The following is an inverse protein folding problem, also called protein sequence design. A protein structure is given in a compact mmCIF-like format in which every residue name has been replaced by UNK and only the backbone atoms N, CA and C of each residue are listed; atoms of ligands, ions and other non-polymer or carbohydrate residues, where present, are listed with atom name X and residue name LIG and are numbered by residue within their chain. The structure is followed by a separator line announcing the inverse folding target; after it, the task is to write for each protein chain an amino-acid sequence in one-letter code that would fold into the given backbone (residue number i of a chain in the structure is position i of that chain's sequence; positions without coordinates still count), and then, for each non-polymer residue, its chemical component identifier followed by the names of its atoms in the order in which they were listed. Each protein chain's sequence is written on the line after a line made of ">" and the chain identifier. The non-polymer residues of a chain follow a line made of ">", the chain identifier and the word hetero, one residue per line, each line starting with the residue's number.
data_IF_306357894715
#
_entry.id   IF_306357894715
#
_cell.length_a   1.000
_cell.length_b   1.000
_cell.length_c   1.000
_cell.angle_alpha   90.00
_cell.angle_beta   90.00
_cell.angle_gamma   90.00
#
_symmetry.space_group_name_H-M   'P 1'
#
loop_
_entity.id
_entity.type
_entity.pdbx_description
1 polymer ?
#
# COMPACT_ATOMS: atom_id res chain seq x y z
N UNK A 1 11.06 3.19 19.65
CA UNK A 1 11.90 4.26 19.67
C UNK A 1 12.94 3.79 19.10
N UNK A 2 13.60 3.04 20.44
CA UNK A 2 15.22 3.00 20.13
C UNK A 2 15.82 2.13 18.54
N UNK A 3 15.31 1.67 18.19
CA UNK A 3 15.36 0.80 16.49
C UNK A 3 14.84 1.12 15.09
N UNK A 4 14.17 2.58 15.84
CA UNK A 4 13.61 3.14 14.79
C UNK A 4 14.44 4.11 13.70
N UNK A 5 14.36 4.24 12.21
CA UNK A 5 15.41 5.12 11.59
C UNK A 5 14.27 5.95 11.05
N UNK A 6 13.16 6.41 10.90
CA UNK A 6 12.09 7.63 10.92
C UNK A 6 11.07 6.68 12.07
N UNK A 7 10.94 7.99 13.10
CA UNK A 7 9.85 7.97 13.57
C UNK A 7 9.10 8.98 13.55
N UNK A 8 7.68 9.50 13.70
CA UNK A 8 7.28 10.15 13.53
C UNK A 8 6.38 10.04 15.08
N UNK A 9 6.13 10.89 15.89
CA UNK A 9 5.71 10.88 17.30
C UNK A 9 4.13 12.21 17.26
N UNK A 10 3.13 10.92 16.91
CA UNK A 10 1.91 11.79 16.96
C UNK A 10 1.92 13.06 15.92
N UNK A 11 2.58 13.04 15.05
CA UNK A 11 2.53 14.45 14.04
C UNK A 11 0.98 14.62 13.86
N UNK A 12 0.63 16.05 13.41
CA UNK A 12 -0.08 16.62 13.36
C UNK A 12 -0.21 18.14 12.27
N UNK A 13 -0.73 17.95 10.91
CA UNK A 13 -0.58 19.26 10.12
C UNK A 13 -2.18 19.72 9.73
N UNK A 14 -2.16 20.98 10.15
CA UNK A 14 -2.90 21.89 9.66
C UNK A 14 -3.00 22.88 9.13
N UNK A 15 -3.80 23.19 8.06
CA UNK A 15 -3.83 24.33 6.81
C UNK A 15 -4.57 25.06 6.88
N UNK A 16 -4.37 26.52 6.95
CA UNK A 16 -5.60 27.57 6.85
C UNK A 16 -6.11 27.68 5.53
N UNK A 17 -7.45 27.65 5.74
CA UNK A 17 -8.14 27.52 4.39
C UNK A 17 -9.11 29.33 4.43
N UNK A 18 -9.87 29.05 3.17
CA UNK A 18 -10.88 30.27 3.50
C UNK A 18 -12.13 29.77 3.85
N UNK A 19 -12.17 28.34 4.27
CA UNK A 19 -13.21 27.96 5.17
C UNK A 19 -13.08 27.57 6.37
N UNK A 20 -11.91 27.78 7.01
CA UNK A 20 -11.90 27.38 8.38
C UNK A 20 -9.82 26.73 8.20
N UNK A 21 -9.82 25.93 9.22
CA UNK A 21 -8.80 24.87 9.59
C UNK A 21 -8.98 23.48 8.43
N UNK A 22 -8.00 23.17 8.26
CA UNK A 22 -8.07 21.82 7.42
C UNK A 22 -7.30 20.86 7.98
N UNK A 23 -7.05 20.39 8.53
CA UNK A 23 -6.36 19.00 9.25
C UNK A 23 -5.93 18.35 8.26
N UNK A 24 -5.19 17.73 7.73
CA UNK A 24 -4.29 17.40 6.58
C UNK A 24 -4.00 15.70 7.17
N UNK A 25 -3.32 16.07 8.42
CA UNK A 25 -2.71 14.97 9.33
C UNK A 25 -3.03 14.84 10.56
N UNK A 26 -3.33 14.02 11.37
CA UNK A 26 -4.26 13.81 12.58
C UNK A 26 -3.23 12.89 13.45
N UNK A 27 -2.54 13.26 14.36
CA UNK A 27 -1.60 12.31 15.29
C UNK A 27 -1.46 11.25 14.68
N UNK A 28 -0.06 11.63 13.56
CA UNK A 28 0.34 10.63 13.11
C UNK A 28 1.46 9.95 13.94
N UNK A 29 1.17 8.51 13.93
CA UNK A 29 2.36 7.69 14.62
C UNK A 29 2.74 6.70 13.45
N UNK A 30 4.34 6.83 12.97
CA UNK A 30 4.95 5.71 12.11
C UNK A 30 6.16 5.21 12.76
N UNK A 31 6.26 4.75 12.57
CA UNK A 31 7.64 3.88 12.67
C UNK A 31 8.60 3.11 11.44
N UNK A 32 9.23 3.33 11.29
CA UNK A 32 9.99 3.19 9.91
C UNK A 32 11.90 2.54 10.19
N UNK A 33 11.78 1.16 9.65
CA UNK A 33 13.15 0.32 10.62
C UNK A 33 14.12 0.78 9.25
N UNK A 34 15.47 0.43 9.66
CA UNK A 34 16.72 0.49 9.05
C UNK A 34 16.33 -0.53 7.95
N UNK A 35 16.64 -0.08 6.64
CA UNK A 35 16.37 -1.06 5.43
C UNK A 35 15.15 -1.39 4.88
N UNK A 36 14.01 -1.14 5.54
CA UNK A 36 12.35 -1.32 4.97
C UNK A 36 11.89 -0.37 3.78
N UNK A 37 11.38 -1.12 3.25
CA UNK A 37 10.63 -0.86 1.91
C UNK A 37 8.89 -0.38 2.68
N UNK A 38 8.63 1.11 2.81
CA UNK A 38 7.89 1.43 3.77
C UNK A 38 6.91 2.04 3.14
N UNK A 39 5.66 1.27 2.76
CA UNK A 39 4.06 2.36 2.06
C UNK A 39 3.19 3.18 2.59
N UNK A 40 3.33 4.75 2.14
CA UNK A 40 2.28 5.14 3.10
C UNK A 40 0.99 4.66 1.55
N UNK A 41 0.29 4.50 2.28
CA UNK A 41 -1.20 4.08 1.31
C UNK A 41 -2.04 5.03 1.04
N UNK A 42 -3.61 4.99 0.15
CA UNK A 42 -4.64 5.63 0.75
C UNK A 42 -5.15 6.52 -0.62
N UNK A 43 -6.18 6.65 -0.56
CA UNK A 43 -7.29 7.81 -1.43
C UNK A 43 -6.29 9.58 -1.53
N UNK A 44 -6.42 9.87 -2.38
CA UNK A 44 -6.08 11.37 -2.96
C UNK A 44 -6.79 12.16 -1.36
N UNK A 45 -6.05 12.75 -0.84
CA UNK A 45 -6.67 13.56 0.05
C UNK A 45 -6.22 12.70 1.66
N UNK A 46 -5.85 11.75 1.80
CA UNK A 46 -5.69 11.12 2.66
C UNK A 46 -4.70 11.56 3.62
N UNK A 47 -3.81 12.22 3.25
CA UNK A 47 -2.23 13.22 3.76
C UNK A 47 -1.12 12.40 3.65
N UNK A 48 -1.00 11.22 2.69
CA UNK A 48 0.28 10.65 2.27
C UNK A 48 1.40 11.64 2.12
N UNK A 49 1.37 12.35 1.08
CA UNK A 49 2.13 13.44 0.53
C UNK A 49 2.57 14.13 1.36
N UNK A 50 1.21 15.05 2.56
CA UNK A 50 1.62 15.98 3.44
C UNK A 50 2.77 14.97 4.21
N UNK A 51 2.35 13.87 4.90
CA UNK A 51 3.25 12.99 5.82
C UNK A 51 4.70 13.29 5.19
N UNK A 52 4.92 12.99 3.96
CA UNK A 52 6.36 12.38 3.36
C UNK A 52 6.81 13.67 3.41
N UNK A 53 6.01 15.08 3.23
CA UNK A 53 6.75 16.78 3.12
C UNK A 53 7.16 17.12 4.65
N UNK A 54 6.60 16.30 5.76
CA UNK A 54 6.58 16.40 7.07
C UNK A 54 8.40 15.75 7.06
N UNK A 55 8.14 14.20 6.58
CA UNK A 55 9.94 13.45 7.00
C UNK A 55 10.50 14.80 6.11
N UNK A 56 10.55 15.10 4.82
CA UNK A 56 11.88 15.37 3.93
C UNK A 56 11.35 17.14 4.56
N UNK A 57 10.94 17.46 5.58
CA UNK A 57 11.08 18.80 5.93
C UNK A 57 10.60 20.21 4.73
N UNK A 58 9.32 19.56 3.93
CA UNK A 58 9.10 20.29 3.14
C UNK A 58 7.95 21.31 3.92
N UNK A 59 7.72 20.59 5.10
CA UNK A 59 6.52 21.22 5.46
C UNK A 59 6.82 21.17 7.28
N UNK A 60 6.38 22.18 8.00
CA UNK A 60 6.83 21.73 9.37
C UNK A 60 5.33 21.15 10.28
N UNK A 61 5.13 20.66 11.60
CA UNK A 61 4.10 20.02 11.87
C UNK A 61 3.59 21.09 13.33
N UNK A 62 2.10 21.54 13.28
CA UNK A 62 1.92 22.32 14.05
C UNK A 62 1.83 21.29 15.30
N UNK A 63 1.87 19.87 15.64
CA UNK A 63 1.98 19.28 17.33
C UNK A 63 2.70 17.98 16.73
N UNK A 64 3.42 17.27 17.91
CA UNK A 64 4.45 16.27 18.09
C UNK A 64 5.71 16.57 17.01
N UNK A 65 6.81 15.41 16.82
CA UNK A 65 7.71 15.35 16.37
C UNK A 65 8.28 14.32 15.59
N UNK A 66 8.96 15.00 14.54
CA UNK A 66 9.65 13.83 13.69
C UNK A 66 11.32 13.39 14.09
N UNK A 67 11.49 12.24 13.97
CA UNK A 67 12.27 11.87 14.69
C UNK A 67 13.82 11.08 13.32
N UNK A 68 14.66 11.50 12.76
CA UNK A 68 15.77 10.94 12.11
C UNK A 68 16.68 10.21 12.50
N UNK A 69 16.95 8.83 12.25
CA UNK A 69 18.24 8.35 12.91
C UNK A 69 18.37 8.72 14.60
N UNK A 70 17.13 9.02 16.05
CA UNK A 70 17.38 8.94 16.73
C UNK A 70 17.38 10.73 16.79
N UNK A 71 17.69 11.65 15.67
CA UNK A 71 18.02 13.13 16.09
C UNK A 71 16.40 13.62 15.90
N UNK A 72 15.86 14.59 16.53
CA UNK A 72 14.67 15.33 16.52
C UNK A 72 15.04 16.16 15.12
N UNK A 73 14.38 16.36 14.05
CA UNK A 73 14.42 16.98 13.00
C UNK A 73 12.91 17.80 12.71
N UNK A 74 12.50 17.96 13.57
CA UNK A 74 11.40 18.44 13.47
C UNK A 74 10.79 19.94 12.70
N UNK A 75 12.68 20.82 13.42
CA UNK A 75 12.62 22.23 12.78
C UNK A 75 13.82 22.54 11.85
N UNK A 76 14.18 20.84 11.52
CA UNK A 76 15.33 21.27 10.41
C UNK A 76 14.99 21.48 9.44
N UNK A 77 15.32 22.67 8.56
CA UNK A 77 14.59 22.64 6.75
C UNK A 77 15.31 21.48 6.34
N UNK A 78 14.90 21.20 5.19
CA UNK A 78 15.03 20.02 4.23
C UNK A 78 16.92 19.58 3.59
N UNK A 79 17.49 20.54 3.72
CA UNK A 79 19.17 20.56 3.16
C UNK A 79 19.89 19.87 4.26
N UNK A 80 19.22 20.00 5.80
CA UNK A 80 19.71 19.79 7.12
C UNK A 80 19.32 18.06 6.99
N UNK A 81 18.50 17.94 6.83
CA UNK A 81 18.07 16.81 7.21
C UNK A 81 18.41 15.22 5.96
N UNK A 82 18.95 14.17 6.75
CA UNK A 82 19.49 13.40 5.99
C UNK A 82 18.70 11.81 5.13
N UNK A 83 17.93 12.84 4.49
CA UNK A 83 16.77 11.82 3.56
C UNK A 83 16.94 13.11 2.32
N UNK A 84 16.66 12.06 0.97
CA UNK A 84 16.42 12.73 -0.20
C UNK A 84 14.77 12.06 -0.73
N UNK A 85 14.76 13.21 -1.16
CA UNK A 85 13.20 13.26 -1.69
C UNK A 85 12.96 12.93 -3.40
N UNK A 86 12.51 12.36 -3.85
CA UNK A 86 11.92 12.46 -5.72
C UNK A 86 10.41 12.39 -5.54
N UNK A 87 10.13 13.97 -5.83
CA UNK A 87 9.08 14.11 -6.08
C UNK A 87 8.02 13.43 -7.70
N UNK A 88 7.06 13.50 -7.69
CA UNK A 88 5.91 12.98 -8.49
C UNK A 88 6.18 13.36 -9.98
N UNK A 89 7.25 14.75 -10.33
CA UNK A 89 7.30 15.68 -11.70
C UNK A 89 8.99 15.08 -11.87
N UNK A 90 9.73 14.34 -11.04
CA UNK A 90 11.01 13.72 -10.83
C UNK A 90 11.99 15.21 -10.98
N UNK A 91 11.51 16.36 -10.65
CA UNK A 91 12.01 17.73 -10.75
C UNK A 91 13.91 17.83 -11.19
N UNK A 92 13.34 17.37 -12.41
CA UNK A 92 15.18 17.26 -13.17
C UNK A 92 15.38 18.56 -13.57
N UNK A 93 16.41 18.97 -13.94
CA UNK A 93 16.62 20.17 -13.71
C UNK A 93 17.16 20.22 -15.68
N UNK A 94 15.83 21.51 -15.85
CA UNK A 94 15.96 21.06 -17.74
C UNK A 94 17.11 21.61 -18.66
N UNK A 95 17.89 22.65 -18.06
CA UNK A 95 19.04 23.00 -18.43
C UNK A 95 20.46 22.61 -18.01
N UNK A 96 20.38 21.27 -17.42
CA UNK A 96 21.47 20.26 -17.07
C UNK A 96 21.32 19.07 -18.07
N UNK A 97 21.88 18.87 -18.23
CA UNK A 97 22.29 17.56 -18.61
C UNK A 97 21.97 16.41 -17.99
N UNK A 98 21.74 15.03 -18.24
CA UNK A 98 21.52 13.67 -17.51
C UNK A 98 23.21 13.60 -16.40
N UNK A 99 24.17 13.64 -16.86
CA UNK A 99 25.49 13.54 -16.30
C UNK A 99 25.67 14.67 -15.20
N UNK A 100 25.24 15.98 -15.35
CA UNK A 100 24.81 17.24 -14.53
C UNK A 100 23.88 17.14 -13.40
N UNK A 101 22.88 16.56 -13.92
CA UNK A 101 21.60 16.19 -13.12
C UNK A 101 22.78 15.62 -12.04
N UNK A 102 22.88 14.14 -12.35
CA UNK A 102 23.42 13.35 -11.32
C UNK A 102 24.40 13.93 -10.57
N UNK A 103 25.65 14.47 -10.82
CA UNK A 103 26.32 15.16 -10.16
C UNK A 103 25.88 16.36 -9.19
N UNK A 104 24.79 16.91 -9.44
CA UNK A 104 24.93 18.49 -8.62
C UNK A 104 24.44 18.19 -7.56
N UNK A 105 24.22 16.91 -6.56
CA UNK A 105 24.01 16.63 -5.11
C UNK A 105 25.83 16.40 -4.57
N UNK A 106 26.71 16.10 -5.51
CA UNK A 106 28.09 16.32 -5.26
C UNK A 106 28.50 17.76 -4.98
N UNK A 107 28.08 18.45 -6.16
CA UNK A 107 29.02 19.72 -6.03
C UNK A 107 28.38 20.43 -5.21
N UNK A 108 27.44 20.37 -4.34
CA UNK A 108 25.98 20.75 -3.30
C UNK A 108 27.15 20.96 -2.33
N UNK A 109 27.78 19.30 -1.71
CA UNK A 109 28.44 18.50 -0.93
C UNK A 109 30.33 18.89 -0.82
N UNK A 110 30.13 19.79 -2.11
CA UNK A 110 31.43 20.41 -2.14
C UNK A 110 32.72 18.82 -2.56
N UNK A 111 32.07 17.87 -3.18
CA UNK A 111 32.82 16.60 -3.32
C UNK A 111 33.91 17.25 -3.93
N UNK A 112 35.59 16.54 -4.02
CA UNK A 112 36.22 16.77 -4.69
C UNK A 112 36.42 16.55 -6.05
N UNK A 113 36.57 17.60 -7.12
CA UNK A 113 35.69 17.46 -8.55
C UNK A 113 36.91 16.39 -9.54
N UNK A 114 37.95 15.62 -8.91
CA UNK A 114 38.54 14.89 -9.19
C UNK A 114 37.16 13.02 -9.09
N UNK A 115 36.68 13.43 -7.84
CA UNK A 115 35.67 12.01 -7.57
C UNK A 115 34.34 12.27 -8.49
N UNK A 116 34.13 13.14 -8.54
CA UNK A 116 32.98 13.54 -9.27
C UNK A 116 32.46 12.56 -10.25
N UNK A 117 33.65 12.86 -11.39
CA UNK A 117 33.53 12.09 -12.70
C UNK A 117 33.52 10.47 -12.46
N UNK A 118 34.30 9.94 -12.09
CA UNK A 118 34.43 8.30 -11.36
C UNK A 118 33.04 7.90 -10.54
N UNK A 119 32.27 8.88 -9.72
CA UNK A 119 30.90 8.28 -9.32
C UNK A 119 29.94 8.65 -10.17
N UNK A 120 29.72 9.57 -10.62
CA UNK A 120 28.65 9.80 -11.64
C UNK A 120 28.46 8.58 -13.31
N UNK A 121 29.98 7.96 -13.41
CA UNK A 121 30.04 7.06 -14.54
C UNK A 121 29.64 5.77 -13.82
N UNK A 122 30.05 5.35 -12.12
CA UNK A 122 29.33 4.14 -11.95
C UNK A 122 28.16 4.34 -11.36
N UNK A 123 27.43 5.64 -11.44
CA UNK A 123 26.20 5.84 -10.85
C UNK A 123 24.82 5.19 -12.48
N UNK A 124 26.08 6.23 -13.28
CA UNK A 124 25.24 5.66 -14.61
C UNK A 124 24.82 4.25 -15.46
N UNK A 125 25.89 3.33 -14.64
CA UNK A 125 25.84 1.97 -15.20
C UNK A 125 24.93 1.44 -14.23
N UNK A 126 25.17 1.84 -12.79
CA UNK A 126 24.04 0.97 -11.94
C UNK A 126 22.65 1.34 -12.77
N UNK A 127 22.43 2.29 -12.78
CA UNK A 127 20.85 2.69 -13.26
C UNK A 127 20.85 2.41 -14.74
N UNK A 128 21.62 1.70 -15.11
CA UNK A 128 21.30 1.29 -16.64
C UNK A 128 20.84 2.75 -17.89
N UNK A 129 21.99 3.81 -17.47
CA UNK A 129 21.27 4.77 -18.12
C UNK A 129 22.68 5.53 -18.96
N UNK A 130 23.94 4.50 -19.02
CA UNK A 130 24.78 4.44 -20.08
C UNK A 130 24.81 4.63 -21.24
N UNK A 131 25.53 5.89 -21.62
CA UNK A 131 25.28 6.86 -23.02
C UNK A 131 24.11 7.53 -22.88
N UNK A 132 23.44 8.24 -21.89
CA UNK A 132 22.81 8.62 -22.00
C UNK A 132 23.06 10.21 -21.09
N UNK A 133 24.29 10.23 -20.92
CA UNK A 133 24.91 11.35 -19.52
C UNK A 133 24.63 12.82 -20.67
N UNK A 134 25.02 13.10 -21.73
CA UNK A 134 24.89 13.96 -22.54
C UNK A 134 23.60 14.91 -22.90
N UNK A 135 22.33 13.58 -22.41
CA UNK A 135 21.36 14.15 -22.81
C UNK A 135 20.95 14.88 -21.96
N UNK A 136 20.07 16.12 -22.43
CA UNK A 136 19.14 16.92 -21.87
C UNK A 136 17.71 15.89 -21.55
N UNK A 137 16.59 16.46 -20.42
CA UNK A 137 15.73 15.82 -19.80
C UNK A 137 14.73 15.72 -21.03
N UNK A 138 14.40 16.38 -21.79
CA UNK A 138 13.44 17.01 -22.79
C UNK A 138 14.15 15.61 -23.60
N UNK A 139 15.25 14.93 -23.79
CA UNK A 139 15.27 14.01 -25.12
C UNK A 139 15.24 12.76 -24.21
N UNK A 140 14.56 12.49 -23.15
CA UNK A 140 14.48 10.77 -22.61
C UNK A 140 12.79 11.00 -22.16
N UNK A 141 12.83 8.96 -22.13
CA UNK A 141 11.64 8.96 -21.95
C UNK A 141 10.96 8.53 -20.46
N UNK A 142 9.77 8.72 -19.74
CA UNK A 142 9.53 8.80 -18.60
C UNK A 142 10.43 7.76 -17.89
N UNK A 143 10.39 6.54 -18.00
CA UNK A 143 11.58 5.21 -17.18
C UNK A 143 12.84 6.15 -17.45
N UNK A 144 13.54 6.66 -18.24
CA UNK A 144 14.29 6.86 -18.21
C UNK A 144 14.89 8.15 -17.53
N UNK A 145 13.62 9.62 -17.29
CA UNK A 145 13.72 10.26 -16.41
C UNK A 145 13.73 9.95 -15.17
N UNK A 146 12.93 8.69 -14.68
CA UNK A 146 12.60 8.54 -13.12
C UNK A 146 14.18 7.93 -12.90
N UNK A 147 14.81 7.14 -14.03
CA UNK A 147 15.74 6.57 -13.80
C UNK A 147 17.45 7.84 -13.33
N UNK A 148 17.19 8.68 -14.08
CA UNK A 148 18.33 10.00 -14.00
C UNK A 148 17.75 10.54 -12.27
N UNK A 149 16.33 10.19 -11.97
CA UNK A 149 15.98 11.55 -10.51
C UNK A 149 16.33 10.56 -9.53
N UNK A 150 16.42 8.91 -9.42
CA UNK A 150 16.84 8.50 -8.47
C UNK A 150 18.41 8.20 -8.57
N UNK A 151 18.87 7.98 -9.49
CA UNK A 151 20.70 8.21 -9.83
C UNK A 151 20.64 9.32 -8.91
N UNK A 152 20.14 10.69 -9.02
CA UNK A 152 20.23 12.07 -8.65
C UNK A 152 20.38 11.59 -6.89
N UNK A 153 18.92 11.26 -6.87
CA UNK A 153 19.09 11.35 -5.38
C UNK A 153 19.72 9.96 -4.76
N UNK A 154 20.80 9.28 -5.12
CA UNK A 154 21.01 8.15 -4.51
C UNK A 154 22.94 8.30 -4.84
N UNK A 155 23.13 9.10 -5.61
CA UNK A 155 24.56 9.64 -5.31
C UNK A 155 24.98 9.84 -4.38
N UNK A 156 24.67 9.89 -3.30
CA UNK A 156 25.28 10.78 -2.13
C UNK A 156 25.22 9.24 -1.07
N UNK A 157 24.50 8.79 -1.27
CA UNK A 157 24.09 7.08 -0.55
C UNK A 157 23.43 7.61 0.62
N UNK A 158 22.32 8.55 0.26
CA UNK A 158 21.39 8.64 1.97
C UNK A 158 20.80 7.50 2.54
N UNK A 159 20.86 7.80 4.06
CA UNK A 159 20.06 6.68 4.35
C UNK A 159 18.29 6.28 4.28
N UNK A 160 17.62 7.11 4.06
CA UNK A 160 16.22 7.08 3.69
C UNK A 160 16.27 8.04 2.44
N UNK A 161 15.05 6.78 1.50
CA UNK A 161 14.39 7.63 0.24
C UNK A 161 12.91 7.96 0.39
N UNK A 162 12.49 9.05 0.06
CA UNK A 162 11.29 9.70 0.34
C UNK A 162 10.90 9.46 -1.24
N UNK A 163 10.01 8.53 -1.91
CA UNK A 163 9.41 8.52 -3.15
C UNK A 163 8.11 8.96 -2.92
N UNK A 164 7.58 10.39 -3.55
CA UNK A 164 6.55 10.84 -3.86
C UNK A 164 5.16 10.59 -5.15
N UNK A 165 4.99 9.31 -5.17
CA UNK A 165 3.98 8.70 -6.21
C UNK A 165 4.58 8.74 -7.48
N UNK A 166 6.04 8.08 -7.53
CA UNK A 166 7.01 7.99 -8.55
C UNK A 166 6.53 7.48 -9.56
N UNK A 167 5.79 6.54 -9.77
CA UNK A 167 5.22 5.59 -10.88
C UNK A 167 3.80 6.05 -11.70
N UNK A 168 3.27 7.09 -10.76
CA UNK A 168 2.02 7.38 -11.44
C UNK A 168 1.47 7.70 -12.89
N UNK A 169 2.62 8.54 -13.39
CA UNK A 169 2.63 9.04 -14.80
C UNK A 169 3.11 8.12 -16.07
N UNK A 170 3.53 6.97 -15.55
CA UNK A 170 4.02 5.36 -16.94
C UNK A 170 2.56 4.65 -17.04
N UNK A 171 3.01 3.90 -17.95
CA UNK A 171 2.49 2.81 -18.61
C UNK A 171 2.13 1.85 -17.68
N UNK A 172 1.49 1.01 -17.85
CA UNK A 172 1.54 -0.23 -16.73
C UNK A 172 2.45 -1.10 -16.98
N UNK A 173 3.33 -1.40 -18.53
CA UNK A 173 4.42 -1.93 -18.66
C UNK A 173 5.79 -1.63 -17.91
N UNK A 174 5.17 -0.44 -18.67
CA UNK A 174 6.75 0.48 -17.67
C UNK A 174 6.99 0.21 -16.15
N UNK A 175 5.69 0.70 -15.94
CA UNK A 175 5.54 0.80 -14.52
C UNK A 175 6.07 -0.80 -13.80
N UNK A 176 5.90 -1.80 -14.34
CA UNK A 176 5.70 -2.99 -13.63
C UNK A 176 7.41 -3.22 -13.63
N UNK A 177 8.11 -2.81 -14.83
CA UNK A 177 9.37 -3.23 -15.41
C UNK A 177 9.69 -2.39 -13.89
N UNK A 178 9.74 -0.64 -13.58
CA UNK A 178 10.36 -0.30 -12.60
C UNK A 178 10.29 -0.42 -11.08
N UNK A 179 8.63 -1.60 -10.90
CA UNK A 179 8.86 -1.83 -9.53
C UNK A 179 9.95 -2.65 -9.71
N UNK A 180 9.51 -3.44 -10.13
CA UNK A 180 10.71 -4.91 -10.05
C UNK A 180 12.62 -4.18 -9.92
N UNK A 181 12.69 -3.05 -10.61
CA UNK A 181 13.54 -2.40 -10.70
C UNK A 181 14.30 -1.92 -8.83
N UNK A 182 13.04 -1.05 -8.58
CA UNK A 182 13.08 -0.37 -6.87
C UNK A 182 13.02 -1.37 -5.99
N UNK A 183 12.33 -2.14 -6.27
CA UNK A 183 13.03 -3.34 -5.33
C UNK A 183 14.23 -3.71 -5.24
N UNK A 184 14.64 -3.94 -6.32
CA UNK A 184 15.94 -4.87 -7.00
C UNK A 184 17.36 -3.50 -6.16
N UNK A 185 17.01 -2.81 -6.41
CA UNK A 185 18.20 -1.62 -6.05
C UNK A 185 18.07 -1.18 -4.19
N UNK A 186 16.74 -1.64 -3.30
CA UNK A 186 16.39 -1.49 -2.28
C UNK A 186 17.49 -2.68 -1.35
N UNK A 187 17.41 -3.89 -2.02
CA UNK A 187 17.81 -4.81 -2.00
C UNK A 187 19.43 -4.98 -1.67
N UNK A 188 19.65 -4.31 -2.50
CA UNK A 188 21.24 -4.49 -3.25
C UNK A 188 21.88 -3.20 -2.73
N UNK A 189 21.17 -2.26 -2.29
CA UNK A 189 21.99 -0.69 -1.45
C UNK A 189 21.28 -0.91 0.22
N UNK A 190 20.40 -1.78 0.49
CA UNK A 190 19.85 -1.78 1.95
C UNK A 190 19.15 -0.31 2.28
N UNK A 191 18.82 0.18 1.54
CA UNK A 191 18.28 1.79 1.93
C UNK A 191 17.17 1.77 2.55
N UNK A 192 16.74 2.19 2.75
CA UNK A 192 15.39 2.93 4.12
C UNK A 192 14.32 3.58 2.30
N UNK A 193 13.52 2.81 2.23
CA UNK A 193 12.68 3.58 1.50
C UNK A 193 11.35 3.91 1.87
N UNK A 194 10.72 4.96 1.64
CA UNK A 194 9.61 5.78 1.92
C UNK A 194 8.37 5.59 1.09
N UNK A 195 7.10 5.42 0.72
CA UNK A 195 7.06 5.17 -0.80
C UNK A 195 5.34 5.74 -0.78
N UNK A 196 4.84 6.46 -0.99
CA UNK A 196 3.78 7.01 -1.34
C UNK A 196 2.96 6.73 -2.78
N UNK A 197 1.63 6.11 -2.16
CA UNK A 197 1.32 5.91 -3.71
C UNK A 197 -0.17 5.53 -3.38
N UNK A 198 -1.16 5.79 -4.53
CA UNK A 198 -2.34 5.17 -4.37
C UNK A 198 -3.04 4.33 -5.24
N UNK A 199 -2.29 3.01 -5.75
CA UNK A 199 -2.66 2.01 -6.24
C UNK A 199 -1.72 0.99 -5.27
N UNK A 200 -3.49 0.05 -4.69
CA UNK A 200 -2.92 -0.84 -3.78
C UNK A 200 -1.70 -1.91 -4.24
N UNK A 201 -1.55 -2.40 -5.85
CA UNK A 201 -1.16 -3.17 -6.34
C UNK A 201 0.27 -3.12 -6.13
N UNK A 202 0.79 -1.59 -5.91
CA UNK A 202 2.46 -0.68 -5.82
C UNK A 202 2.55 -1.37 -4.32
N UNK A 203 1.42 -0.63 -3.61
CA UNK A 203 1.92 -0.93 -2.17
C UNK A 203 1.99 -2.64 -1.48
N UNK A 204 1.11 -3.17 -2.26
CA UNK A 204 1.20 -4.92 -1.55
C UNK A 204 2.43 -5.37 -2.20
N UNK A 205 2.74 -5.37 -3.53
CA UNK A 205 3.96 -6.03 -4.15
C UNK A 205 5.09 -5.40 -4.06
N UNK A 206 5.47 -4.29 -3.13
CA UNK A 206 6.92 -3.59 -3.52
C UNK A 206 6.98 -3.46 -1.80
N UNK A 207 6.31 -4.08 -0.63
CA UNK A 207 6.85 -3.13 0.77
C UNK A 207 6.48 -3.91 1.42
N UNK A 208 7.61 -3.91 2.67
CA UNK A 208 7.60 -5.10 3.94
C UNK A 208 6.37 -4.52 4.80
N UNK A 209 6.36 -3.32 5.04
CA UNK A 209 5.27 -2.87 5.82
C UNK A 209 4.22 -1.54 4.98
N UNK A 210 3.07 -1.92 5.17
CA UNK A 210 2.37 -0.48 4.63
C UNK A 210 1.64 -0.02 5.83
N UNK A 211 1.67 1.79 5.64
CA UNK A 211 0.30 2.37 6.70
C UNK A 211 -0.38 2.61 5.55
N UNK A 212 -1.98 2.11 5.65
CA UNK A 212 -3.14 2.17 5.13
C UNK A 212 -3.72 3.61 5.73
N UNK A 213 -3.66 4.79 5.13
CA UNK A 213 -4.03 5.89 5.26
C UNK A 213 -5.61 6.72 5.07
N UNK A 214 -6.02 7.23 6.09
CA UNK A 214 -7.97 7.94 5.40
C UNK A 214 -8.19 9.09 6.83
N UNK A 215 -8.54 10.14 5.76
CA UNK A 215 -8.91 11.28 6.74
C UNK A 215 -7.53 11.95 7.35
N UNK A 216 -6.12 11.48 6.91
CA UNK A 216 -5.02 12.11 7.26
C UNK A 216 -4.87 11.70 8.96
N UNK A 217 -4.93 10.06 9.61
CA UNK A 217 -4.80 9.07 10.48
C UNK A 217 -4.26 7.93 9.45
N UNK A 218 -3.00 6.97 10.35
CA UNK A 218 -3.00 6.19 10.42
C UNK A 218 -4.44 5.17 10.47
N UNK A 219 -4.68 4.28 9.58
CA UNK A 219 -5.88 3.44 10.13
C UNK A 219 -5.49 1.84 10.48
N UNK A 220 -4.37 0.97 9.47
CA UNK A 220 -3.71 0.14 9.62
C UNK A 220 -2.70 0.37 9.40
N UNK A 221 -0.98 -0.28 10.34
CA UNK A 221 -0.04 -0.68 9.25
C UNK A 221 0.08 -2.03 9.52
N UNK A 222 1.19 -2.65 8.78
CA UNK A 222 1.01 -4.16 8.60
C UNK A 222 1.83 -4.88 7.50
N UNK A 223 2.52 -5.80 7.58
CA UNK A 223 2.88 -6.62 6.38
C UNK A 223 1.48 -6.42 5.02
N UNK A 224 1.84 -6.78 3.27
CA UNK A 224 0.91 -6.58 3.02
C UNK A 224 -0.14 -7.75 2.92
N UNK A 225 0.27 -8.86 3.55
CA UNK A 225 -0.22 -10.04 3.63
C UNK A 225 -1.78 -9.85 5.02
N UNK A 226 -1.01 -8.87 6.30
CA UNK A 226 -1.68 -8.66 7.64
C UNK A 226 -2.83 -7.39 6.57
N UNK A 227 -2.04 -6.90 5.79
CA UNK A 227 -3.41 -5.60 5.32
C UNK A 227 -4.22 -5.96 4.36
N UNK A 228 -4.54 -7.46 3.53
CA UNK A 228 -4.95 -8.01 2.73
C UNK A 228 -5.98 -8.92 3.30
N UNK A 229 -5.48 -9.88 4.13
CA UNK A 229 -6.31 -10.71 4.88
C UNK A 229 -6.63 -10.66 6.43
N UNK A 230 -6.18 -9.46 6.75
CA UNK A 230 -6.95 -8.92 8.66
C UNK A 230 -6.93 -7.92 8.52
N UNK A 231 -7.89 -6.95 7.62
CA UNK A 231 -8.10 -5.63 7.37
C UNK A 231 -8.61 -5.23 8.99
N UNK A 232 -8.33 -4.06 9.51
CA UNK A 232 -8.21 -3.70 11.19
C UNK A 232 -9.69 -3.16 10.70
N UNK A 233 -10.38 -2.69 10.36
CA UNK A 233 -11.57 -1.91 10.06
C UNK A 233 -11.99 -1.98 8.65
N UNK A 234 -13.34 -2.16 8.57
CA UNK A 234 -14.42 -1.86 7.21
C UNK A 234 -13.79 -0.94 6.56
N UNK A 235 -13.29 0.27 6.80
CA UNK A 235 -12.64 1.02 5.74
C UNK A 235 -11.90 0.38 4.90
N UNK A 236 -10.44 -0.54 5.78
CA UNK A 236 -9.44 -1.16 5.40
C UNK A 236 -9.74 -1.93 4.36
N UNK A 237 -10.79 -3.13 5.22
CA UNK A 237 -11.59 -3.78 4.31
C UNK A 237 -12.23 -4.12 2.76
N UNK A 238 -12.60 -2.34 2.68
CA UNK A 238 -13.50 -2.02 1.33
C UNK A 238 -12.31 -1.35 0.62
N UNK A 239 -11.64 -0.31 1.39
CA UNK A 239 -10.11 0.02 0.54
C UNK A 239 -9.64 -0.77 -0.36
N UNK A 240 -8.61 -1.66 0.36
CA UNK A 240 -7.80 -2.92 0.00
C UNK A 240 -8.82 -4.46 -1.05
N UNK A 241 -8.54 -4.08 -2.64
CA UNK A 241 -8.72 -5.63 -3.26
C UNK A 241 -10.17 -4.88 -2.98
N UNK A 242 -10.39 -6.49 -3.82
CA UNK A 242 -12.13 -6.99 -4.01
C UNK A 242 -12.13 -7.72 -2.83
N UNK A 243 -13.98 -7.64 -2.04
CA UNK A 243 -14.37 -7.91 -0.97
C UNK A 243 -15.69 -8.39 -1.27
N UNK A 244 -15.95 -9.64 -0.48
CA UNK A 244 -17.81 -9.95 -0.71
C UNK A 244 -18.00 -9.47 0.78
N UNK A 245 -18.97 -8.79 1.16
CA UNK A 245 -19.32 -8.02 2.89
C UNK A 245 -21.34 -8.68 2.95
N UNK A 246 -20.89 -9.08 4.34
CA UNK A 246 -22.43 -9.46 4.94
C UNK A 246 -22.76 -9.20 6.13
N UNK A 247 -24.04 -8.60 6.02
CA UNK A 247 -24.67 -8.44 7.57
C UNK A 247 -25.00 -9.23 7.96
N UNK A 248 -24.91 -9.31 9.52
CA UNK A 248 -25.58 -10.52 10.08
C UNK A 248 -25.99 -10.10 11.48
N UNK A 249 -26.36 -11.35 12.56
CA UNK A 249 -26.32 -11.41 13.75
C UNK A 249 -25.73 -12.26 14.26
N UNK A 250 -24.72 -12.18 15.17
CA UNK A 250 -24.45 -13.05 15.62
C UNK A 250 -25.16 -13.85 16.61
N UNK A 251 -25.43 -14.88 16.72
CA UNK A 251 -26.11 -16.28 17.33
C UNK A 251 -25.20 -17.24 17.89
N UNK A 252 -24.15 -17.61 18.14
CA UNK A 252 -23.38 -18.48 18.87
C UNK A 252 -21.81 -17.91 18.66
N UNK A 253 -21.34 -18.27 19.86
CA UNK A 253 -19.68 -18.07 20.47
C UNK A 253 -19.19 -18.91 20.91
N UNK A 254 -19.15 -19.97 20.05
CA UNK A 254 -18.44 -21.53 20.57
C UNK A 254 -16.97 -21.75 19.95
N UNK A 255 -16.93 -22.93 19.23
CA UNK A 255 -15.44 -23.09 18.28
C UNK A 255 -15.53 -22.60 17.50
N UNK A 256 -16.78 -21.50 16.81
CA UNK A 256 -16.50 -20.88 15.70
C UNK A 256 -17.65 -19.71 15.57
N UNK A 257 -17.50 -18.61 15.22
CA UNK A 257 -18.12 -17.51 14.88
C UNK A 257 -19.33 -18.23 14.13
N UNK A 258 -20.69 -18.23 14.88
CA UNK A 258 -22.04 -18.24 13.63
C UNK A 258 -22.95 -16.90 13.64
N UNK A 259 -22.97 -16.76 12.34
CA UNK A 259 -23.74 -15.25 12.19
C UNK A 259 -24.87 -15.91 11.51
N UNK A 260 -26.35 -15.69 11.61
CA UNK A 260 -27.34 -15.08 10.91
C UNK A 260 -27.59 -14.17 10.04
N UNK A 261 -27.35 -14.27 8.30
CA UNK A 261 -27.71 -13.72 7.33
C UNK A 261 -28.89 -14.15 6.79
N UNK A 262 -29.77 -13.43 6.83
CA UNK A 262 -31.07 -13.15 5.82
C UNK A 262 -31.40 -14.53 6.05
N UNK A 263 -31.44 -15.18 7.67
CA UNK A 263 -32.18 -16.49 7.69
C UNK A 263 -31.20 -17.99 7.26
N UNK A 264 -30.33 -17.60 7.19
CA UNK A 264 -28.82 -18.21 6.78
C UNK A 264 -27.69 -18.08 7.97
N UNK A 265 -27.14 -19.64 8.23
CA UNK A 265 -26.53 -19.18 9.26
C UNK A 265 -24.68 -19.46 8.29
N UNK A 266 -24.26 -18.47 9.19
CA UNK A 266 -22.64 -18.70 8.46
C UNK A 266 -21.67 -18.98 9.56
N UNK A 267 -20.68 -19.51 9.26
CA UNK A 267 -19.84 -19.82 10.36
C UNK A 267 -18.57 -18.85 9.74
N UNK A 268 -17.90 -18.18 10.82
CA UNK A 268 -16.94 -17.24 10.61
C UNK A 268 -16.14 -17.52 11.71
N UNK A 269 -14.37 -16.36 11.70
CA UNK A 269 -13.56 -16.26 12.71
C UNK A 269 -13.79 -14.63 13.21
N UNK A 270 -13.50 -14.56 14.21
CA UNK A 270 -13.06 -12.95 14.84
C UNK A 270 -12.21 -13.26 15.40
N UNK A 271 -10.93 -12.42 14.54
CA UNK A 271 -9.40 -12.59 14.75
C UNK A 271 -9.16 -11.43 15.94
N UNK A 272 -9.39 -9.87 15.38
CA UNK A 272 -9.12 -8.68 15.79
C UNK A 272 -10.50 -7.79 16.82
N UNK A 273 -11.49 -8.71 17.06
CA UNK A 273 -12.41 -8.47 18.14
C UNK A 273 -13.57 -9.44 18.50
N UNK A 274 -13.95 -9.36 20.29
CA UNK A 274 -14.84 -10.38 20.56
C UNK A 274 -16.42 -9.70 20.32
N UNK A 275 -17.06 -10.04 19.51
CA UNK A 275 -18.40 -10.25 19.65
C UNK A 275 -19.14 -10.82 20.39
N UNK A 276 -20.29 -10.03 21.30
CA UNK A 276 -21.26 -10.29 21.97
C UNK A 276 -22.61 -11.25 21.07
N UNK A 277 -23.06 -11.86 21.97
CA UNK A 277 -24.78 -12.66 21.32
C UNK A 277 -25.68 -11.18 20.69
N UNK A 278 -25.96 -11.45 19.82
CA UNK A 278 -27.11 -10.80 19.36
C UNK A 278 -26.53 -9.38 18.43
N UNK A 279 -25.34 -9.32 18.36
CA UNK A 279 -24.49 -7.91 18.15
C UNK A 279 -24.63 -8.09 16.42
N UNK A 280 -25.22 -6.66 15.68
CA UNK A 280 -25.34 -6.89 14.23
C UNK A 280 -23.64 -6.89 14.33
N UNK A 281 -22.87 -7.68 13.30
CA UNK A 281 -21.87 -7.66 12.94
C UNK A 281 -21.27 -7.76 11.21
N UNK A 282 -20.22 -7.38 11.11
CA UNK A 282 -19.93 -7.36 9.08
C UNK A 282 -18.81 -8.17 8.74
N UNK A 283 -19.09 -9.35 8.23
CA UNK A 283 -18.68 -10.43 7.40
C UNK A 283 -17.63 -9.80 6.31
N UNK A 284 -16.68 -10.44 5.66
CA UNK A 284 -15.70 -10.55 4.67
C UNK A 284 -15.28 -12.07 4.30
N UNK A 285 -15.26 -11.65 3.28
CA UNK A 285 -14.96 -12.94 2.58
C UNK A 285 -13.91 -12.54 0.87
N UNK A 286 -13.21 -13.21 0.58
CA UNK A 286 -12.15 -12.41 -0.47
C UNK A 286 -12.87 -13.27 -1.33
N UNK A 287 -12.96 -12.73 -3.13
CA UNK A 287 -13.53 -13.24 -4.17
C UNK A 287 -12.65 -14.43 -4.26
N UNK A 288 -11.49 -14.51 -4.29
CA UNK A 288 -10.52 -15.94 -4.76
C UNK A 288 -10.92 -16.78 -3.58
N UNK A 289 -11.42 -16.33 -2.14
CA UNK A 289 -11.43 -18.12 -1.49
C UNK A 289 -13.18 -18.52 -1.59
N UNK A 290 -13.03 -18.12 -2.37
CA UNK A 290 -14.62 -18.44 -3.17
C UNK A 290 -14.85 -19.35 -4.04
N UNK A 291 -15.08 -20.76 -4.15
CA UNK A 291 -15.03 -21.64 -4.77
C UNK A 291 -16.53 -21.95 -5.51
N UNK A 292 -16.82 -22.61 -6.31
CA UNK A 292 -17.80 -22.66 -6.96
C UNK A 292 -17.92 -24.22 -7.40
N UNK A 293 -18.96 -25.12 -7.33
CA UNK A 293 -19.40 -26.29 -7.49
C UNK A 293 -20.58 -26.91 -8.34
N UNK A 294 -20.73 -27.46 -9.07
CA UNK A 294 -22.07 -27.80 -9.91
C UNK A 294 -22.85 -28.04 -9.75
N UNK A 295 -22.67 -28.50 -7.97
CA UNK A 295 -23.91 -30.01 -7.76
C UNK A 295 -23.90 -29.97 -6.01
N UNK A 296 -25.37 -29.64 -6.09
CA UNK A 296 -25.92 -29.45 -4.55
C UNK A 296 -25.89 -31.20 -3.42
N UNK A 297 -25.31 -32.17 -4.48
CA UNK A 297 -25.00 -33.52 -3.66
C UNK A 297 -23.91 -33.70 -3.67
N UNK A 298 -22.68 -33.29 -3.73
CA UNK A 298 -21.14 -33.89 -3.74
C UNK A 298 -20.95 -32.86 -2.05
N UNK A 299 -21.82 -32.55 -1.46
CA UNK A 299 -21.68 -31.68 -0.12
C UNK A 299 -20.70 -32.61 0.97
N UNK A 300 -20.38 -34.21 0.36
CA UNK A 300 -19.64 -35.07 1.30
C UNK A 300 -18.30 -34.85 1.27
N UNK A 301 -17.66 -34.15 0.45
CA UNK A 301 -16.44 -33.90 0.31
C UNK A 301 -15.51 -32.29 0.69
N UNK A 302 -16.58 -31.83 0.90
CA UNK A 302 -15.70 -30.65 1.84
C UNK A 302 -16.25 -30.70 3.72
N UNK A 303 -15.35 -30.54 4.27
CA UNK A 303 -15.65 -31.41 5.69
C UNK A 303 -16.50 -30.42 6.49
N UNK A 304 -16.70 -30.91 7.53
CA UNK A 304 -17.66 -29.90 8.40
C UNK A 304 -17.54 -28.36 8.73
N UNK A 305 -16.26 -28.21 8.36
CA UNK A 305 -15.97 -26.88 8.89
C UNK A 305 -15.99 -25.76 7.32
N UNK A 306 -16.92 -25.80 6.26
CA UNK A 306 -17.29 -25.04 5.01
C UNK A 306 -18.82 -24.73 5.13
N UNK A 307 -18.84 -23.53 4.55
CA UNK A 307 -20.12 -22.61 3.96
C UNK A 307 -20.51 -22.97 3.03
N UNK A 308 -21.47 -23.29 2.54
CA UNK A 308 -22.75 -23.95 1.34
C UNK A 308 -23.63 -22.94 1.22
N UNK A 309 -23.63 -22.10 0.25
CA UNK A 309 -24.72 -21.61 -0.34
C UNK A 309 -25.35 -21.60 -2.23
N UNK A 310 -26.29 -22.16 -2.22
CA UNK A 310 -26.80 -22.30 -3.64
C UNK A 310 -27.14 -20.41 -4.11
N UNK A 311 -26.54 -20.36 -5.24
CA UNK A 311 -26.35 -19.64 -6.09
C UNK A 311 -26.73 -19.63 -7.94
N UNK A 312 -27.00 -18.37 -8.04
CA UNK A 312 -27.57 -18.23 -9.89
C UNK A 312 -26.31 -17.40 -10.07
N UNK A 313 -25.49 -17.74 -11.63
CA UNK A 313 -24.89 -16.69 -12.14
C UNK A 313 -25.38 -16.15 -12.57
N UNK A 314 -24.88 -14.62 -12.60
CA UNK A 314 -25.48 -13.57 -13.17
C UNK A 314 -24.92 -12.81 -14.57
N UNK A 315 -23.84 -12.97 -14.38
CA UNK A 315 -22.39 -11.94 -14.98
C UNK A 315 -21.54 -13.16 -14.90
N UNK A 316 -20.62 -13.18 -16.22
CA UNK A 316 -19.38 -13.59 -16.21
C UNK A 316 -18.82 -12.37 -16.95
N UNK A 317 -17.38 -12.15 -16.76
CA UNK A 317 -16.13 -11.16 -17.21
C UNK A 317 -15.14 -11.75 -17.41
N UNK A 318 -14.43 -11.66 -18.48
CA UNK A 318 -12.78 -12.29 -18.51
C UNK A 318 -12.07 -10.38 -18.38
N UNK A 319 -10.97 -11.48 -17.49
CA UNK A 319 -9.73 -9.86 -17.33
C UNK A 319 -8.79 -10.91 -16.99
N UNK A 320 -8.33 -11.23 -18.60
CA UNK A 320 -7.33 -11.47 -18.77
C UNK A 320 -7.08 -13.39 -18.22
N UNK A 321 -6.18 -13.78 -17.33
CA UNK A 321 -6.01 -14.90 -16.81
C UNK A 321 -7.25 -15.16 -16.06
N UNK A 322 -8.02 -14.62 -15.60
CA UNK A 322 -9.29 -14.58 -14.16
C UNK A 322 -10.69 -14.37 -14.87
N UNK A 323 -11.17 -14.96 -14.28
CA UNK A 323 -12.97 -14.51 -14.61
C UNK A 323 -13.22 -14.30 -13.13
N UNK A 324 -14.11 -13.39 -13.15
CA UNK A 324 -14.78 -12.19 -12.21
C UNK A 324 -16.51 -12.69 -12.43
N UNK A 325 -16.68 -13.57 -11.89
CA UNK A 325 -18.08 -14.06 -12.07
C UNK A 325 -19.24 -13.26 -10.37
N UNK A 326 -20.55 -12.78 -11.14
CA UNK A 326 -21.23 -11.95 -10.43
C UNK A 326 -22.21 -13.60 -9.99
N UNK A 327 -23.03 -13.32 -8.98
CA UNK A 327 -23.57 -14.41 -8.92
C UNK A 327 -25.28 -13.72 -7.88
N UNK A 328 -25.92 -14.22 -7.96
CA UNK A 328 -26.84 -13.45 -6.62
C UNK A 328 -27.40 -15.31 -5.81
N UNK A 329 -27.56 -14.83 -4.73
CA UNK A 329 -27.69 -15.53 -3.67
C UNK A 329 -28.85 -15.10 -2.78
N UNK A 330 -29.68 -16.70 -2.13
CA UNK A 330 -30.21 -16.22 -0.81
C UNK A 330 -29.89 -15.14 -0.03
N UNK A 331 -28.73 -15.39 0.50
CA UNK A 331 -28.34 -14.05 0.90
C UNK A 331 -27.51 -12.45 0.19
N UNK A 332 -27.85 -12.34 -0.97
CA UNK A 332 -27.33 -11.00 -1.32
C UNK A 332 -26.34 -11.97 -2.98
N UNK A 333 -26.29 -10.77 -3.20
CA UNK A 333 -24.92 -10.35 -4.43
C UNK A 333 -23.42 -11.20 -4.42
N UNK A 334 -22.82 -12.30 -5.25
CA UNK A 334 -21.61 -12.28 -4.66
C UNK A 334 -20.56 -12.17 -5.66
N UNK A 335 -19.47 -11.83 -5.56
CA UNK A 335 -18.17 -11.52 -6.80
C UNK A 335 -17.15 -12.53 -6.17
N UNK A 336 -17.11 -13.86 -7.78
CA UNK A 336 -15.75 -14.86 -7.56
C UNK A 336 -15.02 -14.45 -8.21
N UNK A 337 -13.58 -14.82 -8.16
CA UNK A 337 -12.80 -14.54 -8.96
C UNK A 337 -11.86 -16.12 -8.51
N UNK A 338 -11.85 -16.48 -10.11
CA UNK A 338 -10.73 -17.75 -10.35
C UNK A 338 -10.19 -17.99 -11.33
N UNK A 339 -9.25 -18.58 -11.26
CA UNK A 339 -8.53 -18.91 -12.61
C UNK A 339 -9.41 -19.11 -14.01
N UNK A 340 -8.84 -18.39 -15.18
CA UNK A 340 -9.55 -18.82 -16.48
C UNK A 340 -9.91 -20.00 -17.04
N UNK A 341 -10.55 -21.10 -17.53
CA UNK A 341 -11.38 -22.05 -17.91
C UNK A 341 -12.46 -22.09 -18.45
N UNK A 342 -13.28 -23.30 -18.28
CA UNK A 342 -14.81 -23.16 -18.79
C UNK A 342 -15.51 -22.08 -18.68
N UNK A 343 -15.88 -21.65 -18.64
CA UNK A 343 -17.50 -20.58 -18.27
C UNK A 343 -18.33 -21.14 -17.83
N UNK A 344 -18.79 -20.90 -16.29
CA UNK A 344 -19.39 -21.78 -15.47
C UNK A 344 -20.95 -20.62 -15.90
N UNK A 345 -22.03 -21.52 -15.76
CA UNK A 345 -23.27 -21.06 -16.00
C UNK A 345 -24.36 -21.67 -15.66
N UNK A 346 -25.41 -20.83 -15.09
CA UNK A 346 -26.61 -21.55 -14.72
C UNK A 346 -26.68 -21.43 -12.86
N UNK A 347 -26.99 -22.59 -12.45
CA UNK A 347 -27.49 -23.00 -10.83
C UNK A 347 -26.12 -23.36 -10.35
N UNK A 348 -25.48 -23.07 -9.31
CA UNK A 348 -24.00 -23.08 -8.72
C UNK A 348 -24.05 -23.47 -6.84
N UNK A 349 -23.33 -23.58 -6.49
CA UNK A 349 -23.21 -24.04 -4.73
C UNK A 349 -21.81 -23.17 -5.17
N UNK A 350 -21.64 -21.95 -4.11
CA UNK A 350 -21.17 -21.22 -3.73
C UNK A 350 -20.71 -21.99 -2.03
N UNK A 351 -19.12 -22.10 -2.53
CA UNK A 351 -18.45 -22.86 -0.75
C UNK A 351 -17.30 -22.01 -0.49
N UNK A 352 -16.95 -21.83 0.80
CA UNK A 352 -15.90 -21.24 1.34
C UNK A 352 -15.37 -22.09 2.73
N UNK A 353 -14.22 -21.70 3.19
CA UNK A 353 -13.71 -22.24 4.58
C UNK A 353 -13.90 -21.80 5.85
N UNK A 354 -14.56 -21.97 6.89
CA UNK A 354 -14.74 -20.66 8.01
C UNK A 354 -13.71 -19.92 8.26
N UNK A 355 -12.54 -20.52 7.97
CA UNK A 355 -11.23 -19.52 8.50
C UNK A 355 -11.34 -18.53 7.42
N UNK A 356 -11.77 -18.51 6.15
CA UNK A 356 -11.88 -17.11 5.02
C UNK A 356 -12.99 -16.45 5.65
N UNK A 357 -13.81 -16.93 6.30
CA UNK A 357 -14.97 -15.88 6.21
C UNK A 357 -14.57 -15.55 7.58
N UNK A 358 -13.55 -13.85 7.81
CA UNK A 358 -13.54 -13.12 8.71
C UNK A 358 -14.68 -12.37 9.58
N UNK A 359 -14.99 -11.48 10.23
CA UNK A 359 -15.73 -10.26 10.70
C UNK A 359 -14.89 -9.48 10.99
N UNK A 360 -15.38 -8.33 10.48
CA UNK A 360 -14.73 -7.07 10.61
C UNK A 360 -15.01 -6.09 11.84
N UNK A 361 -13.98 -5.93 12.63
CA UNK A 361 -15.26 -4.61 13.73
C UNK A 361 -16.08 -3.62 13.10
N UNK A 362 -16.46 -2.97 13.82
CA UNK A 362 -17.33 -1.97 13.23
C UNK A 362 -16.63 -0.58 13.95
N UNK A 363 -15.52 -0.82 14.91
CA UNK A 363 -14.67 -0.08 15.23
C UNK A 363 -13.70 -0.10 15.09
N UNK A 364 -12.21 0.91 14.89
CA UNK A 364 -11.14 0.80 15.07
C UNK A 364 -10.72 -0.49 15.40
N UNK A 365 -9.88 -1.70 15.15
CA UNK A 365 -9.37 -2.37 15.65
C UNK A 365 -7.84 -1.06 16.88
N UNK A 366 -7.82 -1.61 17.91
CA UNK A 366 -6.51 -1.32 18.82
C UNK A 366 -5.58 -1.69 17.96
N UNK A 367 -4.61 -0.84 17.22
CA UNK A 367 -3.56 -1.78 16.87
C UNK A 367 -2.48 -1.74 18.13
N UNK A 368 -2.21 -2.89 18.38
CA UNK A 368 -1.33 -3.35 19.53
C UNK A 368 0.06 -3.06 18.54
N UNK A 369 0.87 -2.21 18.70
CA UNK A 369 2.33 -2.05 18.41
C UNK A 369 3.49 -2.78 19.11
#
# INVERSE_FOLDING_TARGET
>A
MKDSLVYLDRVSKIYATSKGEFHAVREVTIDVQPGEFYSLLGSSGSGKTTTLRLIGGFEIPEYGQVYINGEDVTALPPYRRNVHTVFQNYALFPHLTVAQNIAYPLSIAKIPQAEIGPRVAETLRMFRIEGLGDRRPAQLSGGQQQRVALARALINRPKVLLLDEPLSALDAKIREEVRQELRELQRQTNLTFIYVTHDQEEALALSDRVAVMHNGQVEQVGTPRQIYDRPASLFVAQFIGKANFLTGKVIELSDSLQVEVAGTVIKAVAPSYKPTLGETVTLMIRPEQLQLSANVGNAANHGENANQIPGKITHVTYIGQLLQIQLETPIGAFTVIQLSGTEPSGEVVLNWQTQDCIMISPTKAQTVL
#
